data_IF_351200510300
#
_entry.id   IF_351200510300
#
_cell.length_a   1.000
_cell.length_b   1.000
_cell.length_c   1.000
_cell.angle_alpha   90.00
_cell.angle_beta   90.00
_cell.angle_gamma   90.00
#
_symmetry.space_group_name_H-M   'P 1'
#
loop_
_entity.id
_entity.type
_entity.pdbx_description
1 polymer ?
#
# COMPACT_ATOMS: atom_id res chain seq x y z
N UNK A 1 6.26 14.39 0.08
CA UNK A 1 7.19 13.44 0.83
C UNK A 1 8.06 12.31 -0.23
N UNK A 2 9.66 12.08 0.19
CA UNK A 2 9.95 11.72 -0.47
C UNK A 2 10.42 10.24 -0.27
N UNK A 3 10.03 9.06 -0.59
CA UNK A 3 10.59 7.57 -0.65
C UNK A 3 11.36 7.24 -1.44
N UNK A 4 12.65 7.03 -1.23
CA UNK A 4 13.80 6.41 -2.02
C UNK A 4 13.70 5.33 -2.91
N UNK A 5 13.92 5.56 -4.38
CA UNK A 5 13.55 4.71 -5.15
C UNK A 5 14.18 3.40 -4.72
N UNK A 6 14.85 2.58 -4.00
CA UNK A 6 15.27 1.52 -3.61
C UNK A 6 14.39 0.64 -2.51
N UNK A 7 13.49 2.27 -1.85
CA UNK A 7 12.65 1.88 -0.66
C UNK A 7 11.64 1.50 -1.39
N UNK A 8 11.30 1.75 -2.62
CA UNK A 8 9.95 1.27 -2.95
C UNK A 8 9.92 0.30 -3.86
N UNK A 9 11.09 -0.19 -4.65
CA UNK A 9 11.59 -1.52 -5.14
C UNK A 9 11.35 -2.63 -4.40
N UNK A 10 12.02 -2.13 -3.12
CA UNK A 10 11.80 -3.00 -2.41
C UNK A 10 10.53 -3.48 -1.56
N UNK A 11 9.58 -2.81 -1.05
CA UNK A 11 8.05 -3.04 -1.02
C UNK A 11 7.14 -3.68 -2.27
N UNK A 12 7.71 -3.12 -3.18
CA UNK A 12 6.75 -3.81 -4.52
C UNK A 12 7.10 -4.84 -4.65
N UNK A 13 8.93 -5.75 -4.16
CA UNK A 13 8.94 -7.07 -4.86
C UNK A 13 8.63 -7.87 -3.66
N UNK A 14 8.58 -6.99 -2.08
CA UNK A 14 8.12 -8.01 -1.22
C UNK A 14 6.71 -8.37 -1.12
N UNK A 15 5.91 -7.44 -1.74
CA UNK A 15 4.54 -7.45 -2.34
C UNK A 15 4.23 -8.44 -3.42
N UNK A 16 4.97 -8.86 -4.07
CA UNK A 16 4.86 -9.34 -5.10
C UNK A 16 4.17 -8.76 -6.50
N UNK A 17 4.13 -6.98 -6.30
CA UNK A 17 3.51 -6.68 -7.22
C UNK A 17 1.97 -6.80 -7.58
N UNK A 18 1.50 -6.90 -6.01
CA UNK A 18 0.41 -7.29 -5.41
C UNK A 18 -0.38 -6.39 -4.51
N UNK A 19 -1.49 -5.88 -4.92
CA UNK A 19 -2.25 -4.80 -4.17
C UNK A 19 -2.74 -5.12 -2.85
N UNK A 20 -1.98 -4.48 -1.67
CA UNK A 20 -2.08 -6.00 -0.89
C UNK A 20 -3.44 -5.67 0.34
N UNK A 21 -4.44 -4.64 -0.66
CA UNK A 21 -5.55 -4.39 -0.34
C UNK A 21 -6.63 -5.39 -1.14
N UNK A 22 -7.48 -5.07 -2.10
CA UNK A 22 -8.00 -5.69 -3.32
C UNK A 22 -7.64 -7.11 -4.03
N UNK A 23 -5.87 -7.26 -4.05
CA UNK A 23 -4.99 -8.19 -4.14
C UNK A 23 -5.13 -8.57 -5.67
N UNK A 24 -5.22 -7.45 -6.38
CA UNK A 24 -5.41 -7.67 -8.48
C UNK A 24 -3.34 -7.15 -8.32
N UNK A 25 -2.87 -7.94 -9.39
CA UNK A 25 -1.65 -8.31 -9.69
C UNK A 25 -1.19 -6.75 -10.68
N UNK A 26 -0.33 -6.27 -10.47
CA UNK A 26 -0.11 -5.15 -10.67
C UNK A 26 0.83 -5.01 -11.72
N UNK A 27 1.55 -4.32 -12.79
CA UNK A 27 2.33 -3.56 -13.68
C UNK A 27 3.15 -2.88 -12.58
N UNK A 28 4.60 -2.79 -12.78
CA UNK A 28 5.18 -2.23 -12.24
C UNK A 28 4.97 -0.37 -12.17
N UNK A 29 4.42 0.32 -13.11
CA UNK A 29 3.65 1.22 -13.53
C UNK A 29 2.21 1.65 -12.61
N UNK A 30 1.61 0.91 -12.26
CA UNK A 30 0.14 0.79 -11.99
C UNK A 30 0.54 0.45 -10.47
N UNK A 31 1.40 0.29 -10.02
CA UNK A 31 1.84 0.12 -8.38
C UNK A 31 2.02 1.03 -7.61
N UNK A 32 1.76 1.23 -6.39
CA UNK A 32 1.93 2.74 -5.46
C UNK A 32 2.17 2.16 -3.99
N UNK A 33 2.79 3.64 -3.79
CA UNK A 33 3.14 2.92 -2.41
C UNK A 33 2.45 3.85 -1.26
N UNK A 34 2.21 3.32 -0.50
CA UNK A 34 0.80 3.68 0.53
C UNK A 34 1.81 3.18 2.18
N UNK A 35 1.21 4.41 2.95
CA UNK A 35 1.69 4.38 4.50
C UNK A 35 0.72 3.64 5.02
N UNK A 36 0.87 2.94 5.99
CA UNK A 36 0.19 1.54 6.68
C UNK A 36 -0.47 2.55 7.50
N UNK A 37 0.40 2.89 8.52
CA UNK A 37 0.08 4.03 9.44
C UNK A 37 0.28 5.40 9.02
N UNK A 38 -0.88 6.61 8.12
CA UNK A 38 -0.35 7.92 7.60
C UNK A 38 0.54 8.67 8.76
N UNK A 39 0.76 9.40 7.81
CA UNK A 39 2.43 10.11 8.32
C UNK A 39 1.89 11.45 9.48
N UNK A 40 0.45 11.60 8.93
CA UNK A 40 -0.03 12.57 10.00
C UNK A 40 -0.32 11.72 11.72
N UNK A 41 -0.61 10.72 11.60
CA UNK A 41 -0.96 9.67 13.10
C UNK A 41 0.74 9.26 13.40
N UNK A 42 1.51 10.12 13.18
CA UNK A 42 3.13 9.16 13.62
C UNK A 42 3.76 7.86 12.63
N UNK A 43 3.23 7.85 11.43
CA UNK A 43 3.72 7.24 10.63
C UNK A 43 5.07 7.00 10.38
N UNK A 44 6.14 6.11 9.86
CA UNK A 44 7.28 6.71 8.97
C UNK A 44 7.61 5.92 7.78
N UNK A 45 8.79 6.05 6.96
CA UNK A 45 9.28 5.70 5.78
C UNK A 45 9.48 4.43 5.59
N UNK A 46 9.82 3.76 7.01
CA UNK A 46 10.20 2.42 7.01
C UNK A 46 9.80 1.34 6.68
N UNK A 47 10.31 0.47 5.52
CA UNK A 47 9.76 -0.46 4.52
C UNK A 47 8.49 -1.27 5.19
N UNK A 48 8.19 -1.62 6.95
CA UNK A 48 7.52 -2.01 7.49
C UNK A 48 5.91 -1.10 7.41
N UNK A 49 6.49 0.16 7.24
CA UNK A 49 5.24 1.14 7.34
C UNK A 49 4.67 0.96 6.04
N UNK A 50 5.47 1.00 4.82
CA UNK A 50 5.37 0.69 3.59
C UNK A 50 4.43 -0.48 3.32
N UNK A 51 3.83 -0.21 2.10
CA UNK A 51 2.56 -1.36 0.94
C UNK A 51 2.41 -0.88 -0.10
N UNK A 52 2.39 -1.75 -0.79
CA UNK A 52 1.82 -1.44 -2.36
C UNK A 52 0.29 -1.29 -3.03
N UNK A 53 -0.55 -1.00 -3.48
CA UNK A 53 -1.45 -0.62 -3.79
C UNK A 53 -1.56 -0.08 -5.14
N UNK A 54 -2.85 -0.31 -5.81
CA UNK A 54 -3.23 -0.37 -7.04
C UNK A 54 -3.77 1.21 -6.70
N UNK A 55 -3.71 2.11 -8.07
CA UNK A 55 -4.06 3.46 -8.07
C UNK A 55 -5.69 4.11 -7.63
N UNK A 56 -6.33 2.74 -7.37
CA UNK A 56 -8.00 3.34 -7.38
C UNK A 56 -8.06 2.29 -5.36
N UNK A 57 -7.31 1.95 -4.97
CA UNK A 57 -6.84 1.30 -4.01
C UNK A 57 -6.48 2.37 -3.01
N UNK A 58 -5.70 3.01 -3.29
CA UNK A 58 -4.22 4.22 -3.14
C UNK A 58 -5.34 5.54 -2.86
N UNK A 59 -6.46 5.61 -3.59
CA UNK A 59 -7.10 7.00 -3.48
C UNK A 59 -8.29 6.66 -2.61
N UNK A 60 -8.85 5.47 -2.55
CA UNK A 60 -9.49 5.34 -1.68
C UNK A 60 -9.27 5.42 0.10
N UNK A 61 -8.06 5.22 0.70
CA UNK A 61 -7.72 4.85 1.82
C UNK A 61 -7.00 5.69 2.36
N UNK A 62 -7.01 7.00 2.04
CA UNK A 62 -6.05 8.64 2.40
C UNK A 62 -5.44 8.22 3.86
N UNK A 63 -7.01 8.23 4.61
CA UNK A 63 -6.20 8.24 6.16
C UNK A 63 -6.59 7.12 6.50
N UNK A 64 -7.17 5.96 6.11
CA UNK A 64 -7.71 5.08 7.19
C UNK A 64 -6.09 3.97 7.34
N UNK A 65 -5.64 3.19 8.17
CA UNK A 65 -4.78 2.83 8.88
C UNK A 65 -5.26 1.10 7.75
N UNK A 66 -3.93 0.61 7.49
CA UNK A 66 -4.26 -0.66 6.65
C UNK A 66 -3.60 -1.67 7.43
N UNK A 67 -4.76 -2.48 7.82
CA UNK A 67 -4.03 -3.81 8.85
C UNK A 67 -3.49 -5.08 7.60
N UNK A 68 -2.40 -4.48 7.19
CA UNK A 68 -1.73 -5.92 6.44
C UNK A 68 -1.96 -7.19 6.89
N UNK A 69 -2.45 -7.31 8.25
CA UNK A 69 -1.98 -9.07 8.96
C UNK A 69 -3.59 -9.55 8.65
N UNK A 70 -4.76 -9.08 8.21
CA UNK A 70 -5.95 -9.16 8.18
C UNK A 70 -6.61 -9.54 6.94
N UNK A 71 -6.56 -8.62 5.64
CA UNK A 71 -7.51 -8.24 4.71
C UNK A 71 -8.08 -9.47 3.64
N UNK A 72 -8.91 -10.26 3.95
CA UNK A 72 -9.90 -10.50 2.81
C UNK A 72 -11.20 -9.00 2.36
N UNK A 73 -11.20 -8.13 1.28
CA UNK A 73 -12.24 -7.62 0.73
C UNK A 73 -12.90 -6.67 1.78
N UNK A 74 -12.18 -5.43 1.72
CA UNK A 74 -12.86 -4.37 2.08
C UNK A 74 -13.61 -3.99 0.47
N UNK A 75 -15.03 -5.11 0.50
CA UNK A 75 -15.39 -5.44 -0.90
C UNK A 75 -16.91 -5.75 -0.63
N UNK A 76 -17.41 -5.45 0.29
CA UNK A 76 -18.81 -5.83 0.69
C UNK A 76 -20.06 -4.71 0.17
N UNK A 77 -20.06 -4.32 -0.98
CA UNK A 77 -21.39 -3.88 -1.45
C UNK A 77 -22.52 -4.39 -0.66
N UNK A 78 -23.72 -4.04 0.10
CA UNK A 78 -24.83 -3.68 0.33
C UNK A 78 -25.57 -3.11 -0.70
#
# INVERSE_FOLDING_TARGET
MRISKKIKQQVFERDGYKCKECGAVLEPSLAEIHHILPISKGGTNELSNLTTLCRNCNYSITDKIIDVATTPLSGTIA
#
